data_IF_217472301175
#
_entry.id   IF_217472301175
#
_cell.length_a   1.000
_cell.length_b   1.000
_cell.length_c   1.000
_cell.angle_alpha   90.00
_cell.angle_beta   90.00
_cell.angle_gamma   90.00
#
_symmetry.space_group_name_H-M   'P 1'
#
loop_
_entity.id
_entity.type
_entity.pdbx_description
1 polymer ?
#
# COMPACT_ATOMS: atom_id res chain seq x y z
N UNK A 1 -0.50 1.25 4.15
CA UNK A 1 -1.34 1.70 5.73
C UNK A 1 -0.77 0.32 6.81
N UNK A 2 -0.52 1.33 7.17
CA UNK A 2 -0.46 0.36 8.79
C UNK A 2 -1.36 -0.27 9.28
N UNK A 3 -2.26 -0.81 8.97
CA UNK A 3 -3.70 -1.56 9.65
C UNK A 3 -3.64 -3.17 9.07
N UNK A 4 -5.02 -3.89 9.87
CA UNK A 4 -5.28 -4.69 9.76
C UNK A 4 -4.07 -5.86 9.64
N UNK A 5 -4.28 -6.73 8.50
CA UNK A 5 -3.54 -8.03 8.26
C UNK A 5 -1.92 -7.69 8.94
N UNK A 6 -1.46 -6.36 7.54
CA UNK A 6 -0.19 -5.88 7.70
C UNK A 6 0.25 -5.82 9.10
N UNK A 7 -0.12 -4.64 9.53
CA UNK A 7 0.16 -4.47 10.74
C UNK A 7 0.42 -5.69 11.91
N UNK A 8 -0.60 -6.57 11.86
CA UNK A 8 -0.10 -8.15 12.58
C UNK A 8 0.75 -8.45 12.07
N UNK A 9 1.20 -8.87 10.73
CA UNK A 9 2.25 -9.36 10.43
C UNK A 9 3.40 -9.02 10.59
N UNK A 10 3.90 -7.42 10.45
CA UNK A 10 4.98 -6.65 11.34
C UNK A 10 5.14 -6.91 12.28
N UNK A 11 3.99 -6.59 13.05
CA UNK A 11 4.42 -6.92 14.71
C UNK A 11 4.80 -8.68 14.66
N UNK A 12 4.43 -9.48 14.52
CA UNK A 12 4.77 -10.83 14.32
C UNK A 12 6.06 -11.37 13.66
N UNK A 13 6.70 -10.35 13.01
CA UNK A 13 8.29 -10.43 12.58
C UNK A 13 9.19 -10.68 13.31
N UNK A 14 10.00 -12.10 13.10
CA UNK A 14 11.08 -11.91 13.70
C UNK A 14 11.70 -10.74 13.63
N UNK A 15 11.89 -9.91 12.13
CA UNK A 15 12.70 -8.74 11.73
C UNK A 15 11.71 -7.63 11.59
N UNK A 16 11.07 -6.94 12.86
CA UNK A 16 9.80 -6.25 12.24
C UNK A 16 10.78 -4.70 11.55
N UNK A 17 12.09 -4.19 11.89
CA UNK A 17 12.39 -3.14 10.61
C UNK A 17 12.50 -3.81 9.53
N UNK A 18 12.76 -4.83 9.12
CA UNK A 18 13.85 -5.32 7.84
C UNK A 18 12.20 -5.76 7.37
N UNK A 19 11.17 -6.36 7.67
CA UNK A 19 10.02 -6.80 6.99
C UNK A 19 9.51 -5.41 6.29
N UNK A 20 9.39 -4.22 7.25
CA UNK A 20 8.83 -2.89 7.18
C UNK A 20 9.63 -2.49 5.89
N UNK A 21 10.96 -2.33 6.17
CA UNK A 21 11.69 -1.66 4.67
C UNK A 21 11.56 -2.68 3.42
N UNK A 22 11.56 -4.34 3.23
CA UNK A 22 11.21 -4.62 2.12
C UNK A 22 9.91 -4.58 1.33
N UNK A 23 8.80 -4.09 2.56
CA UNK A 23 7.41 -3.59 2.25
C UNK A 23 7.52 -2.32 1.59
N UNK A 24 8.10 -2.03 2.43
CA UNK A 24 8.04 0.15 1.58
C UNK A 24 9.13 -0.05 0.00
N UNK A 25 10.04 -0.53 0.02
CA UNK A 25 11.10 -1.04 -0.84
C UNK A 25 10.27 -1.65 -2.29
N UNK A 26 9.34 -2.02 -2.02
CA UNK A 26 7.85 -2.63 -3.11
C UNK A 26 7.03 -1.48 -3.79
N UNK A 27 7.11 -0.75 -3.39
CA UNK A 27 6.32 1.21 -3.62
C UNK A 27 7.22 1.24 -4.56
N UNK A 28 6.81 1.62 -5.64
CA UNK A 28 6.93 2.59 -6.74
C UNK A 28 8.02 3.91 -5.74
N UNK A 29 7.72 4.65 -4.55
CA UNK A 29 7.89 5.91 -4.34
C UNK A 29 8.57 5.10 -2.84
N UNK A 30 8.69 4.06 -2.85
CA UNK A 30 9.69 3.19 -2.03
C UNK A 30 8.81 3.06 -0.07
N UNK A 31 7.79 3.82 -0.56
CA UNK A 31 6.94 3.95 0.52
C UNK A 31 5.64 3.35 1.31
N UNK A 32 5.36 2.79 1.84
CA UNK A 32 3.81 2.35 2.44
C UNK A 32 2.71 3.46 2.68
N UNK A 33 1.55 3.33 1.68
CA UNK A 33 0.57 5.08 1.39
C UNK A 33 0.14 5.00 3.31
N UNK A 34 -0.25 6.28 3.79
CA UNK A 34 -0.99 6.03 5.20
C UNK A 34 -1.86 6.43 5.09
N UNK A 35 -3.09 6.35 6.13
CA UNK A 35 -4.43 5.94 6.06
C UNK A 35 -5.11 7.34 5.82
N UNK A 36 -4.47 8.56 6.02
CA UNK A 36 -4.97 9.77 5.37
C UNK A 36 -5.20 10.20 4.31
N UNK A 37 -4.14 9.25 3.44
CA UNK A 37 -3.29 9.86 1.60
C UNK A 37 -4.85 8.99 0.94
N UNK A 38 -4.97 7.76 1.44
CA UNK A 38 -6.14 6.80 1.13
C UNK A 38 -7.60 7.46 1.32
N UNK A 39 -7.46 8.15 2.38
CA UNK A 39 -8.97 8.79 2.57
C UNK A 39 -9.08 10.79 1.68
N UNK A 40 -7.95 11.20 1.58
CA UNK A 40 -7.95 11.72 0.59
C UNK A 40 -8.47 11.81 -0.84
N UNK A 41 -7.93 10.59 -1.19
CA UNK A 41 -8.46 9.63 -2.59
C UNK A 41 -9.73 9.89 -2.15
N UNK A 42 -10.53 8.80 -1.47
CA UNK A 42 -12.56 9.09 -1.19
C UNK A 42 -12.58 10.26 -0.81
N UNK A 43 -11.83 11.43 -0.30
CA UNK A 43 -12.64 13.32 -0.23
C UNK A 43 -13.18 13.74 -1.71
N UNK A 44 -11.70 13.52 -2.62
CA UNK A 44 -12.03 13.54 -4.22
C UNK A 44 -13.24 13.12 -4.64
N UNK A 45 -13.24 11.74 -4.29
CA UNK A 45 -14.19 11.26 -4.96
C UNK A 45 -15.69 11.57 -4.82
N UNK A 46 -15.80 12.66 -3.54
CA UNK A 46 -16.85 12.96 -2.86
C UNK A 46 -17.24 14.44 -3.61
N UNK A 47 -16.08 14.80 -4.26
CA UNK A 47 -16.20 16.22 -4.61
C UNK A 47 -16.95 16.46 -5.95
N UNK A 48 -17.16 18.11 -6.39
CA UNK A 48 -17.76 18.08 -7.56
C UNK A 48 -16.41 17.95 -8.66
N UNK A 49 -15.57 17.75 -8.30
CA UNK A 49 -14.23 17.33 -9.38
C UNK A 49 -14.32 15.83 -10.14
N UNK A 50 -15.54 15.23 -9.02
CA UNK A 50 -15.51 13.32 -9.60
C UNK A 50 -16.51 13.06 -10.32
N UNK A 51 -17.39 14.03 -10.58
CA UNK A 51 -18.85 13.75 -11.19
C UNK A 51 -18.93 12.65 -12.03
N UNK A 52 -18.33 12.42 -13.05
CA UNK A 52 -18.03 11.82 -14.06
C UNK A 52 -17.66 10.39 -13.62
N UNK A 53 -17.09 10.56 -12.35
CA UNK A 53 -16.33 9.09 -11.72
C UNK A 53 -17.57 8.16 -11.34
N UNK A 54 -17.78 7.19 -12.33
CA UNK A 54 -18.73 6.41 -11.43
C UNK A 54 -18.94 4.53 -12.16
N UNK A 55 -19.30 3.95 -10.81
CA UNK A 55 -19.00 2.63 -11.16
C UNK A 55 -17.74 2.01 -11.37
N UNK A 56 -16.43 2.96 -10.92
CA UNK A 56 -14.89 2.44 -11.27
C UNK A 56 -14.19 2.06 -10.05
N UNK A 57 -13.37 1.11 -10.08
CA UNK A 57 -12.61 1.04 -9.08
C UNK A 57 -11.55 1.82 -8.92
N UNK A 58 -10.94 2.65 -8.25
CA UNK A 58 -10.08 3.52 -7.75
C UNK A 58 -9.50 3.01 -7.04
N UNK A 59 -8.14 2.48 -7.89
CA UNK A 59 -6.86 1.99 -6.57
C UNK A 59 -5.70 2.93 -5.98
N UNK A 60 -6.17 3.03 -4.63
CA UNK A 60 -4.84 4.05 -3.85
C UNK A 60 -4.36 3.15 -2.65
N UNK A 61 -3.50 2.65 -3.75
CA UNK A 61 -2.57 1.80 -3.56
C UNK A 61 -0.96 2.16 -3.15
N UNK A 62 -0.58 3.75 -3.81
CA UNK A 62 1.02 4.30 -4.15
C UNK A 62 1.89 3.79 -5.07
N UNK A 63 0.60 2.92 -6.47
CA UNK A 63 1.13 2.10 -7.29
C UNK A 63 1.62 1.06 -6.80
N UNK A 64 1.57 0.30 -6.08
CA UNK A 64 1.93 -0.89 -5.95
C UNK A 64 1.78 -2.02 -7.48
N UNK A 65 0.10 -2.05 -7.32
CA UNK A 65 -0.60 -2.79 -8.35
C UNK A 65 -0.14 -2.10 -9.59
N UNK A 66 0.30 -1.28 -10.14
CA UNK A 66 0.87 -0.57 -11.56
C UNK A 66 2.19 -1.13 -11.42
N UNK A 67 2.91 -1.80 -10.94
CA UNK A 67 4.40 -2.27 -10.92
C UNK A 67 4.16 -4.06 -10.57
N UNK A 68 5.45 -4.66 -11.44
CA UNK A 68 5.37 -6.44 -11.75
C UNK A 68 6.45 -6.33 -10.45
N UNK A 69 6.78 -6.78 -9.57
CA UNK A 69 7.67 -7.11 -8.83
C UNK A 69 8.32 -8.17 -9.37
N UNK A 70 9.56 -8.27 -9.91
CA UNK A 70 10.59 -9.24 -10.16
C UNK A 70 11.13 -10.06 -8.87
N UNK A 71 11.20 -9.08 -7.85
CA UNK A 71 11.87 -9.78 -6.60
C UNK A 71 11.54 -11.03 -5.82
N UNK A 72 11.52 -11.77 -6.46
CA UNK A 72 10.53 -13.14 -5.87
C UNK A 72 11.82 -14.12 -5.07
N UNK A 73 12.88 -13.19 -4.87
CA UNK A 73 13.99 -13.74 -3.68
C UNK A 73 13.49 -13.73 -2.02
N UNK A 74 14.41 -14.37 -1.78
CA UNK A 74 14.15 -14.50 -0.06
C UNK A 74 14.12 -13.10 0.96
N UNK A 75 14.56 -11.94 0.14
CA UNK A 75 14.30 -10.78 1.09
C UNK A 75 12.79 -10.59 1.58
N UNK A 76 11.64 -11.12 1.08
CA UNK A 76 10.22 -10.60 1.95
C UNK A 76 9.15 -12.18 2.05
N UNK A 77 9.67 -13.40 1.85
CA UNK A 77 9.18 -14.57 2.96
C UNK A 77 8.39 -14.16 4.09
N UNK A 78 7.27 -13.81 4.72
CA UNK A 78 7.10 -14.38 6.40
C UNK A 78 7.11 -15.85 6.36
N UNK A 79 8.28 -15.88 7.46
CA UNK A 79 7.97 -16.94 8.19
C UNK A 79 6.91 -17.24 8.97
#
# INVERSE_FOLDING_TARGET
>A
MMAGLFKRHLESAADSQRFFDTRSARQPNGRIPEAREVASAALFLLSEGAVALNGADVTADGGLTASFDFRTGAEGASI
#
